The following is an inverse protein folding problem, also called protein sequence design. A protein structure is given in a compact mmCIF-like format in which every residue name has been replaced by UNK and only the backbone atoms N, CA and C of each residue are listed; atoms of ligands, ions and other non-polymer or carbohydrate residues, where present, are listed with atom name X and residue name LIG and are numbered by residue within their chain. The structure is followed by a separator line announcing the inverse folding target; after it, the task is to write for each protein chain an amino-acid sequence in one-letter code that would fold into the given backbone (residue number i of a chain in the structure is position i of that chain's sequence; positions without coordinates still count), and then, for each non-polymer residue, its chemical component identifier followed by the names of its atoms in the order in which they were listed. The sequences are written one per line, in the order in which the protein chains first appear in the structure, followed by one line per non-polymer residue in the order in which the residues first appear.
data_IF_452658760101
#
_entry.id   IF_452658760101
#
_cell.length_a   1.000
_cell.length_b   1.000
_cell.length_c   1.000
_cell.angle_alpha   90.00
_cell.angle_beta   90.00
_cell.angle_gamma   90.00
#
_symmetry.space_group_name_H-M   'P 1'
#
loop_
_entity.id
_entity.type
_entity.pdbx_description
1 polymer ?
#
# COMPACT_ATOMS: atom_id res chain seq x y z
N UNK A 1 -1.53 -13.18 -14.20
CA UNK A 1 -3.35 -13.47 -13.89
C UNK A 1 -2.84 -11.90 -12.70
N UNK A 2 -3.95 -11.74 -12.21
CA UNK A 2 -4.21 -10.28 -11.57
C UNK A 2 -4.64 -10.65 -9.86
N UNK A 3 -4.02 -10.37 -9.27
CA UNK A 3 -4.27 -10.87 -7.75
C UNK A 3 -3.96 -9.63 -6.75
N UNK A 4 -5.61 -9.31 -6.01
CA UNK A 4 -4.71 -8.43 -5.39
C UNK A 4 -5.23 -8.17 -3.37
N UNK A 5 -4.74 -7.69 -2.47
CA UNK A 5 -4.90 -7.44 -1.15
C UNK A 5 -5.16 -6.73 -0.97
N UNK A 6 -6.49 -6.09 0.05
CA UNK A 6 -6.61 -4.43 0.34
C UNK A 6 -6.63 -4.74 1.81
N UNK A 7 -6.25 -3.69 2.46
CA UNK A 7 -5.95 -3.06 3.61
C UNK A 7 -7.02 -1.78 4.33
N UNK A 8 -7.88 -1.89 4.44
CA UNK A 8 -9.10 -0.86 5.33
C UNK A 8 -8.48 -0.13 6.34
N UNK A 9 -8.88 1.42 6.36
CA UNK A 9 -8.68 2.45 7.45
C UNK A 9 -7.25 2.37 8.57
N UNK A 10 -6.49 2.52 7.96
CA UNK A 10 -4.84 2.59 7.82
C UNK A 10 -4.39 3.75 8.21
N UNK A 11 -4.37 3.87 9.49
CA UNK A 11 -3.79 5.59 10.72
C UNK A 11 -2.50 6.41 9.63
N UNK A 12 -2.43 6.03 8.65
CA UNK A 12 -2.07 6.60 7.63
C UNK A 12 -2.16 7.89 6.95
N UNK A 13 -1.44 8.97 6.14
CA UNK A 13 -1.97 9.76 5.89
C UNK A 13 -1.83 9.58 3.90
N UNK A 14 -2.80 9.38 3.17
CA UNK A 14 -2.75 9.03 2.04
C UNK A 14 -1.72 9.29 1.30
N UNK A 15 -1.13 10.95 1.50
CA UNK A 15 -0.01 11.15 0.90
C UNK A 15 1.26 10.87 1.29
N UNK A 16 1.59 9.90 2.43
CA UNK A 16 2.62 9.54 3.05
C UNK A 16 2.41 8.23 2.64
N UNK A 17 1.41 7.62 2.36
CA UNK A 17 1.52 6.12 1.61
C UNK A 17 1.81 6.38 0.23
N UNK A 18 1.59 6.81 -0.74
CA UNK A 18 1.60 7.16 -1.93
C UNK A 18 3.14 7.14 -2.23
N UNK A 19 3.96 7.80 -1.81
CA UNK A 19 5.40 8.50 -1.40
C UNK A 19 6.03 7.01 -1.74
N UNK A 20 5.72 5.85 -0.41
CA UNK A 20 6.41 5.33 -0.48
C UNK A 20 6.05 3.51 -1.29
N UNK A 21 4.24 3.85 -1.54
CA UNK A 21 4.30 2.84 -2.83
C UNK A 21 5.37 3.02 -4.19
N UNK A 22 5.14 4.70 -4.31
CA UNK A 22 5.50 4.73 -5.92
C UNK A 22 6.85 4.09 -5.82
N UNK A 23 7.87 3.76 -4.65
CA UNK A 23 8.77 3.38 -4.99
C UNK A 23 8.88 1.49 -5.14
N UNK A 24 7.87 1.07 -4.73
CA UNK A 24 7.80 -0.32 -5.37
C UNK A 24 6.67 -0.79 -6.08
N UNK A 25 6.00 0.12 -7.07
CA UNK A 25 5.00 -0.03 -8.15
C UNK A 25 6.46 -0.13 -9.49
N UNK A 26 5.98 -1.56 -10.19
CA UNK A 26 6.72 -2.38 -11.00
C UNK A 26 7.98 -2.90 -10.65
N UNK A 27 7.93 -3.10 -9.02
CA UNK A 27 9.08 -4.43 -8.32
C UNK A 27 8.83 -5.47 -8.76
N UNK A 28 9.80 -6.78 -8.57
CA UNK A 28 9.06 -8.21 -8.75
C UNK A 28 9.30 -8.37 -6.77
N UNK A 29 7.99 -9.00 -6.51
CA UNK A 29 7.51 -8.84 -5.14
C UNK A 29 8.63 -9.63 -3.80
N UNK A 30 9.45 -10.02 -4.34
CA UNK A 30 10.93 -10.00 -3.37
C UNK A 30 11.79 -8.94 -3.00
N UNK A 31 12.13 -8.43 -4.50
CA UNK A 31 12.88 -6.95 -4.23
C UNK A 31 11.94 -6.06 -3.36
N UNK A 32 10.47 -5.70 -3.92
CA UNK A 32 9.69 -5.13 -3.16
C UNK A 32 9.52 -4.95 -1.75
N UNK A 33 9.71 -6.10 -0.96
CA UNK A 33 9.72 -6.36 0.39
C UNK A 33 10.86 -6.29 1.11
N UNK A 34 11.97 -6.77 0.00
CA UNK A 34 13.61 -6.23 0.97
C UNK A 34 13.37 -4.77 1.08
N UNK A 35 13.27 -3.82 0.12
CA UNK A 35 13.27 -2.20 0.02
C UNK A 35 11.77 -1.68 1.13
N UNK A 36 10.97 -2.27 1.38
CA UNK A 36 9.88 -1.90 2.56
C UNK A 36 10.21 -2.32 3.95
N UNK A 37 11.56 -3.53 3.98
CA UNK A 37 11.84 -4.06 5.11
C UNK A 37 13.33 -2.98 5.53
N UNK A 38 13.63 -2.41 4.59
CA UNK A 38 14.92 -1.14 5.15
C UNK A 38 14.36 0.12 5.06
N UNK A 39 13.10 0.16 4.33
CA UNK A 39 12.71 2.06 4.40
C UNK A 39 12.65 2.16 6.07
N UNK A 40 13.06 3.22 6.09
CA UNK A 40 13.09 4.08 8.07
C UNK A 40 11.59 4.66 8.31
N UNK A 41 10.43 4.55 6.97
CA UNK A 41 9.19 5.01 7.09
C UNK A 41 8.47 4.16 7.98
N UNK A 42 7.58 4.54 8.57
CA UNK A 42 6.62 3.50 9.75
C UNK A 42 5.93 3.03 8.60
N UNK A 43 5.27 3.57 7.73
CA UNK A 43 4.37 3.49 6.23
C UNK A 43 4.29 2.10 5.71
N UNK A 44 6.05 1.63 5.87
CA UNK A 44 6.98 0.77 4.70
C UNK A 44 6.23 -0.62 5.46
N UNK A 45 6.96 -0.25 7.13
CA UNK A 45 5.85 -1.87 7.75
C UNK A 45 4.88 -2.33 7.45
N UNK A 46 3.99 -0.52 7.20
CA UNK A 46 2.21 -1.13 6.83
C UNK A 46 2.27 -1.89 5.62
N UNK A 47 2.68 -1.58 4.49
CA UNK A 47 2.73 -1.65 3.42
C UNK A 47 3.07 -3.14 3.54
N UNK A 48 4.37 -3.92 3.64
CA UNK A 48 5.12 -4.68 4.03
C UNK A 48 4.10 -5.98 4.04
N UNK A 49 3.30 -5.57 5.35
CA UNK A 49 2.49 -6.33 5.71
C UNK A 49 1.17 -6.77 4.36
N UNK A 50 0.64 -5.85 3.49
CA UNK A 50 -0.19 -5.75 2.48
C UNK A 50 0.12 -7.14 0.69
N UNK A 51 1.54 -6.30 0.69
CA UNK A 51 2.16 -7.25 -0.07
C UNK A 51 2.25 -8.21 0.47
N UNK A 52 3.00 -9.02 1.96
CA UNK A 52 3.04 -10.20 2.03
C UNK A 52 2.13 -10.76 1.93
N UNK A 53 0.44 -10.04 2.24
CA UNK A 53 -0.54 -10.68 1.97
C UNK A 53 -1.46 -11.08 0.55
N UNK A 54 -0.77 -9.90 -0.36
CA UNK A 54 -0.88 -10.23 -1.68
C UNK A 54 -0.46 -11.23 -2.57
N UNK A 55 0.97 -11.65 -2.33
CA UNK A 55 1.56 -12.58 -2.44
C UNK A 55 0.93 -13.79 -2.11
N UNK A 56 0.59 -13.90 -0.46
CA UNK A 56 0.22 -15.27 -0.02
C UNK A 56 -1.09 -15.49 -0.36
N UNK A 57 -1.72 -14.33 -0.75
CA UNK A 57 -3.08 -14.99 -1.72
C UNK A 57 -2.64 -15.64 -3.13
N UNK A 58 -2.05 -14.85 -4.07
CA UNK A 58 -1.47 -15.68 -5.08
C UNK A 58 -1.02 -17.02 -4.99
N UNK A 59 -0.34 -17.03 -3.77
CA UNK A 59 0.05 -18.72 -3.75
C UNK A 59 -1.43 -19.37 -3.09
N UNK A 60 -1.64 -19.35 -2.54
CA UNK A 60 -2.95 -19.77 -1.53
C UNK A 60 -4.28 -20.12 -2.80
N UNK A 61 -4.69 -19.25 -3.23
CA UNK A 61 -5.66 -19.57 -3.97
C UNK A 61 -5.49 -20.02 -5.26
N UNK A 62 -4.40 -19.54 -6.20
CA UNK A 62 -4.12 -19.76 -7.47
C UNK A 62 -2.70 -20.61 -7.45
N UNK A 63 -1.98 -21.22 -6.50
CA UNK A 63 -0.86 -21.57 -7.00
C UNK A 63 0.17 -21.45 -7.29
N UNK A 64 0.31 -19.87 -7.70
CA UNK A 64 1.31 -18.95 -8.70
C UNK A 64 2.80 -19.10 -7.42
N UNK A 65 4.03 -19.12 -8.26
CA UNK A 65 5.31 -18.99 -7.94
C UNK A 65 5.61 -17.58 -7.34
N UNK A 66 5.60 -17.29 -5.69
CA UNK A 66 6.37 -15.96 -5.20
C UNK A 66 7.22 -15.27 -6.37
N UNK A 67 8.03 -16.43 -6.64
CA UNK A 67 9.41 -15.26 -7.39
C UNK A 67 8.85 -15.13 -9.01
N UNK A 68 7.94 -15.24 -9.17
CA UNK A 68 7.47 -15.12 -10.81
C UNK A 68 6.47 -13.82 -10.49
N UNK A 69 6.29 -13.23 -9.11
CA UNK A 69 4.96 -12.00 -8.88
C UNK A 69 5.47 -11.01 -8.95
N UNK A 70 4.94 -9.86 -9.72
CA UNK A 70 5.72 -8.31 -9.88
C UNK A 70 4.36 -7.93 -9.39
N UNK A 71 4.61 -6.34 -8.63
CA UNK A 71 4.13 -5.53 -7.83
C UNK A 71 3.54 -4.54 -9.23
N UNK A 72 2.30 -5.07 -9.75
CA UNK A 72 1.30 -4.17 -11.27
C UNK A 72 1.46 -3.08 -10.48
N UNK A 73 0.33 -2.85 -9.77
CA UNK A 73 0.04 -1.16 -8.95
C UNK A 73 -0.48 -1.48 -7.42
N UNK A 74 -0.49 -0.62 -7.21
CA UNK A 74 -0.26 0.22 -5.16
C UNK A 74 -1.45 1.27 -5.94
N UNK A 75 -2.75 1.03 -5.57
CA UNK A 75 -3.41 2.23 -5.13
C UNK A 75 -4.09 2.36 -3.53
N UNK A 76 -4.33 3.71 -3.57
CA UNK A 76 -4.12 4.56 -1.99
C UNK A 76 -5.20 5.57 -2.12
N UNK A 77 -6.00 5.15 -1.70
CA UNK A 77 -7.48 5.89 -1.35
C UNK A 77 -7.34 6.36 -0.18
N UNK A 78 -8.23 7.61 -0.36
CA UNK A 78 -8.77 7.99 1.05
C UNK A 78 -9.82 7.47 1.83
N UNK A 79 -9.83 7.23 2.87
CA UNK A 79 -10.67 6.71 3.80
C UNK A 79 -10.87 7.97 4.78
N UNK A 80 -12.02 7.71 5.55
CA UNK A 80 -12.96 8.51 6.61
C UNK A 80 -12.04 9.45 7.79
N UNK A 81 -11.63 10.49 7.90
CA UNK A 81 -11.05 11.49 8.71
C UNK A 81 -11.89 11.98 9.56
N UNK A 82 -11.05 11.54 10.89
CA UNK A 82 -11.30 11.92 12.26
C UNK A 82 -11.27 13.34 12.48
N UNK A 83 -12.05 14.14 12.98
CA UNK A 83 -11.55 15.63 13.52
C UNK A 83 -11.39 15.90 14.30
N UNK A 84 -10.66 16.89 14.84
CA UNK A 84 -10.22 16.88 16.43
C UNK A 84 -10.52 18.81 16.91
N UNK A 85 -10.95 19.10 17.69
CA UNK A 85 -10.74 20.75 17.78
C UNK A 85 -9.66 20.69 18.35
N UNK A 86 -8.78 22.34 18.05
CA UNK A 86 -7.36 22.39 18.13
C UNK A 86 -7.44 23.69 18.88
N UNK A 87 -7.12 24.15 19.69
CA UNK A 87 -7.60 25.95 20.31
C UNK A 87 -5.98 26.80 20.11
N UNK A 88 -6.69 27.60 19.65
CA UNK A 88 -5.74 28.49 19.10
C UNK A 88 -5.64 30.36 19.92
N UNK A 89 -4.66 30.93 19.73
CA UNK A 89 -4.84 32.04 20.28
C UNK A 89 -5.80 33.16 20.74
N UNK A 90 -6.54 34.17 21.19
CA UNK A 90 -7.37 35.11 21.23
C UNK A 90 -8.74 34.26 20.85
N UNK A 91 -8.69 33.10 21.66
CA UNK A 91 -10.14 32.35 21.42
C UNK A 91 -10.90 31.56 19.67
N UNK A 92 -9.83 31.78 19.09
CA UNK A 92 -9.89 31.00 17.93
C UNK A 92 -9.62 29.35 18.16
N UNK A 93 -10.27 28.57 17.23
CA UNK A 93 -10.34 27.38 16.72
C UNK A 93 -9.72 27.27 16.03
N UNK A 94 -8.67 25.95 15.87
CA UNK A 94 -8.40 25.31 14.51
C UNK A 94 -9.05 23.64 14.19
N UNK A 95 -9.08 22.95 13.60
CA UNK A 95 -9.18 21.34 13.08
C UNK A 95 -7.80 20.97 12.84
N UNK A 96 -7.54 19.80 13.99
CA UNK A 96 -6.95 18.49 13.77
C UNK A 96 -7.23 17.50 12.41
N UNK A 97 -6.95 17.10 11.65
CA UNK A 97 -7.61 15.64 10.84
C UNK A 97 -6.57 14.84 11.21
N UNK A 98 -6.79 13.59 11.55
CA UNK A 98 -6.63 12.41 11.72
C UNK A 98 -6.70 11.35 10.71
N UNK A 99 -6.42 12.02 9.63
CA UNK A 99 -6.83 11.03 8.33
C UNK A 99 -6.20 9.75 8.19
N UNK A 100 -6.94 8.57 7.73
CA UNK A 100 -6.70 7.24 7.33
C UNK A 100 -6.82 6.93 5.57
N UNK A 101 -6.23 6.10 5.39
CA UNK A 101 -5.87 5.27 4.21
C UNK A 101 -6.67 4.20 3.83
N UNK A 102 -7.10 3.55 2.68
CA UNK A 102 -7.41 2.55 2.13
C UNK A 102 -6.32 2.14 1.28
N UNK A 103 -5.43 1.36 1.43
CA UNK A 103 -4.40 0.49 0.17
C UNK A 103 -4.54 -0.87 -0.18
N UNK A 104 -4.20 -0.96 -1.60
CA UNK A 104 -5.25 -2.11 -2.35
C UNK A 104 -3.82 -2.11 -3.09
N UNK A 105 -2.91 -3.30 -2.62
CA UNK A 105 -1.87 -3.54 -3.71
C UNK A 105 -2.24 -4.62 -4.74
N UNK A 106 -2.04 -4.60 -5.68
CA UNK A 106 -2.24 -5.64 -6.92
C UNK A 106 -0.89 -6.79 -7.26
N UNK A 107 -0.74 -7.99 -7.69
CA UNK A 107 0.14 -8.29 -7.84
C UNK A 107 -0.46 -9.16 -9.04
N UNK A 108 0.71 -9.00 -9.83
CA UNK A 108 0.78 -9.65 -11.54
C UNK A 108 1.88 -10.85 -12.19
N UNK A 109 1.43 -12.17 -12.79
CA UNK A 109 2.45 -12.82 -13.12
C UNK A 109 3.30 -12.10 -14.57
N UNK A 110 4.62 -12.03 -15.05
CA UNK A 110 5.11 -11.79 -16.14
C UNK A 110 4.20 -12.06 -17.59
N UNK A 111 3.82 -13.51 -17.51
CA UNK A 111 3.08 -13.49 -18.62
C UNK A 111 2.00 -12.62 -19.02
N UNK A 112 1.45 -11.70 -18.50
CA UNK A 112 0.16 -10.67 -18.77
C UNK A 112 1.22 -9.46 -18.79
N UNK A 113 1.60 -8.94 -18.89
CA UNK A 113 3.28 -7.95 -19.77
C UNK A 113 3.03 -8.11 -21.04
N UNK A 114 3.76 -9.62 -21.63
CA UNK A 114 3.89 -9.92 -22.77
C UNK A 114 2.22 -9.79 -23.80
N UNK A 115 1.40 -9.97 -23.57
CA UNK A 115 -0.05 -9.71 -23.99
C UNK A 115 -1.10 -8.74 -24.36
N UNK A 116 -0.14 -7.63 -23.23
CA UNK A 116 -1.21 -6.90 -23.15
C UNK A 116 -0.27 -5.71 -24.24
N UNK A 117 0.89 -5.60 -25.19
CA UNK A 117 1.71 -4.86 -26.23
C UNK A 117 1.16 -5.04 -27.54
#
# INVERSE_FOLDING_TARGET
MQVQATAKYLRVSPRKARRVAATVTGRPAGEALAILRFLPSPTARTLAKVVRSAVANAENTYNLDPAELTVANVLVDKGPVFRRIDPKARGQWGLIRRRTSHVTVIVENEEYLSSGA
#
